data_IF_262114098671
#
_entry.id   IF_262114098671
#
_cell.length_a   1.000
_cell.length_b   1.000
_cell.length_c   1.000
_cell.angle_alpha   90.00
_cell.angle_beta   90.00
_cell.angle_gamma   90.00
#
_symmetry.space_group_name_H-M   'P 1'
#
loop_
_entity.id
_entity.type
_entity.pdbx_description
1 polymer ?
#
# COMPACT_ATOMS: atom_id res chain seq x y z
N UNK A 1 0.02 -22.09 7.01
CA UNK A 1 0.75 -21.28 7.82
C UNK A 1 2.18 -21.51 8.32
N UNK A 2 3.05 -21.73 7.46
CA UNK A 2 4.11 -22.17 7.81
C UNK A 2 5.42 -21.92 6.57
N UNK A 3 4.80 -21.13 5.28
CA UNK A 3 5.86 -20.87 4.20
C UNK A 3 6.36 -19.14 4.23
N UNK A 4 5.78 -18.60 4.87
CA UNK A 4 6.25 -17.02 5.19
C UNK A 4 7.58 -17.28 5.57
N UNK A 5 7.80 -18.03 6.54
CA UNK A 5 9.13 -17.90 7.70
C UNK A 5 10.30 -17.75 6.65
N UNK A 6 10.73 -18.11 5.51
CA UNK A 6 11.71 -18.32 4.71
C UNK A 6 12.19 -17.15 3.83
N UNK A 7 10.60 -16.28 3.42
CA UNK A 7 10.43 -15.61 2.16
C UNK A 7 11.82 -14.57 2.64
N UNK A 8 12.79 -14.03 1.46
CA UNK A 8 13.61 -12.76 1.94
C UNK A 8 12.78 -11.56 2.55
N UNK A 9 13.76 -10.87 2.89
CA UNK A 9 13.05 -9.53 3.63
C UNK A 9 12.82 -8.77 2.32
N UNK A 10 11.86 -7.85 2.10
CA UNK A 10 12.22 -6.65 1.12
C UNK A 10 12.17 -5.70 2.13
N UNK A 11 11.69 -5.32 2.62
CA UNK A 11 11.65 -3.92 3.97
C UNK A 11 12.16 -4.06 4.89
N UNK A 12 13.20 -3.32 5.94
CA UNK A 12 13.34 -3.47 7.24
C UNK A 12 14.02 -1.89 7.73
N UNK A 13 12.75 -1.28 8.48
CA UNK A 13 13.12 -0.38 9.89
C UNK A 13 13.72 -0.91 10.67
N UNK A 14 14.43 -0.07 11.02
CA UNK A 14 15.39 -0.14 12.08
C UNK A 14 16.07 1.60 13.25
N UNK A 15 15.22 1.03 14.36
CA UNK A 15 14.89 1.83 15.22
C UNK A 15 14.79 3.62 14.94
N UNK A 16 12.79 3.22 13.78
CA UNK A 16 13.23 4.81 13.26
C UNK A 16 12.71 5.84 14.67
N UNK A 17 13.18 7.05 14.19
CA UNK A 17 12.14 8.19 15.03
C UNK A 17 12.19 9.14 14.17
N UNK A 18 11.38 10.25 14.12
CA UNK A 18 10.87 11.16 13.76
C UNK A 18 9.82 12.29 14.65
N UNK A 19 10.25 13.67 14.68
CA UNK A 19 10.21 14.81 14.92
C UNK A 19 9.37 15.68 14.24
N UNK A 20 8.49 16.36 14.63
CA UNK A 20 8.23 17.96 14.12
C UNK A 20 7.63 18.74 14.93
N UNK A 21 8.29 19.72 14.81
CA UNK A 21 8.42 20.63 15.30
C UNK A 21 8.29 20.44 17.00
N UNK A 22 9.46 19.60 17.62
CA UNK A 22 9.79 19.20 18.79
C UNK A 22 8.67 18.40 19.23
N UNK A 23 8.16 17.85 18.52
CA UNK A 23 6.35 16.52 18.73
C UNK A 23 7.15 15.71 18.18
N UNK A 24 7.77 14.38 18.81
CA UNK A 24 8.05 13.22 18.74
C UNK A 24 6.87 12.08 17.89
N UNK A 25 6.65 11.84 16.89
CA UNK A 25 6.08 11.04 16.21
C UNK A 25 6.01 10.07 16.02
N UNK A 26 7.55 9.55 15.41
CA UNK A 26 7.99 7.74 16.02
C UNK A 26 9.09 8.17 16.88
N UNK A 27 9.09 6.95 18.03
CA UNK A 27 10.10 6.60 18.52
C UNK A 27 10.68 5.53 18.92
N UNK A 28 11.10 5.18 17.24
CA UNK A 28 12.00 4.05 17.68
C UNK A 28 11.47 3.03 17.44
N UNK A 29 10.85 3.01 15.72
CA UNK A 29 10.08 2.27 15.45
C UNK A 29 11.12 0.76 14.81
N UNK A 30 10.88 -0.25 14.85
CA UNK A 30 11.47 -1.43 14.09
C UNK A 30 10.52 -2.59 13.14
N UNK A 31 10.40 -2.69 12.27
CA UNK A 31 9.81 -3.35 11.82
C UNK A 31 10.63 -4.64 10.39
N UNK A 32 10.11 -5.41 10.35
CA UNK A 32 10.66 -5.95 9.64
C UNK A 32 9.17 -6.64 8.01
N UNK A 33 9.06 -6.60 6.79
CA UNK A 33 8.37 -6.94 5.93
C UNK A 33 8.67 -7.96 5.35
N UNK A 34 8.47 -8.78 4.84
CA UNK A 34 9.10 -9.69 4.11
C UNK A 34 8.31 -10.18 2.63
N UNK A 35 9.14 -10.63 1.20
CA UNK A 35 8.60 -10.61 0.06
C UNK A 35 7.28 -11.18 0.18
N UNK A 36 6.26 -11.00 -0.54
CA UNK A 36 4.71 -11.85 -0.66
C UNK A 36 3.90 -11.63 0.59
N UNK A 37 4.77 -10.79 1.28
CA UNK A 37 3.72 -10.23 2.53
C UNK A 37 3.15 -9.63 2.32
N UNK A 38 1.44 -9.76 2.93
CA UNK A 38 0.45 -8.48 2.74
C UNK A 38 -0.07 -8.03 4.51
N UNK A 39 0.37 -6.60 4.91
CA UNK A 39 0.69 -6.32 5.77
C UNK A 39 -0.30 -4.77 5.47
N UNK A 40 -0.88 -5.17 6.99
CA UNK A 40 -2.10 -3.52 7.04
C UNK A 40 -1.46 -2.95 8.70
N UNK A 41 -0.85 -1.57 8.53
CA UNK A 41 -0.44 -0.75 9.41
C UNK A 41 -1.52 -0.16 9.71
N UNK A 42 -1.72 -0.57 11.34
CA UNK A 42 -3.32 0.27 12.15
C UNK A 42 -3.27 1.68 13.28
N UNK A 43 -3.60 1.67 13.40
CA UNK A 43 -3.66 2.54 14.72
C UNK A 43 -4.62 4.02 14.84
N UNK A 44 -4.90 4.72 15.80
CA UNK A 44 -5.36 6.10 15.59
C UNK A 44 -5.19 6.99 14.90
N UNK A 45 -5.78 7.57 15.21
CA UNK A 45 -5.66 9.05 14.01
C UNK A 45 -4.16 10.42 15.35
N UNK A 46 -3.19 10.14 13.76
CA UNK A 46 -2.32 10.97 14.43
C UNK A 46 -1.03 9.78 14.87
N UNK A 47 -1.33 8.61 15.41
CA UNK A 47 0.44 7.42 16.09
C UNK A 47 1.25 7.38 14.75
N UNK A 48 0.83 8.41 13.58
CA UNK A 48 2.51 7.68 13.00
C UNK A 48 2.44 7.56 11.65
N UNK A 49 1.09 7.01 11.39
CA UNK A 49 0.91 5.66 10.06
C UNK A 49 1.55 6.26 8.90
N UNK A 50 0.99 7.22 8.27
CA UNK A 50 1.61 7.86 6.84
C UNK A 50 2.64 8.71 7.19
N UNK A 51 3.07 9.01 8.63
CA UNK A 51 4.55 9.14 8.37
C UNK A 51 6.10 8.15 8.11
N UNK A 52 5.18 6.72 9.16
CA UNK A 52 5.82 5.32 8.74
C UNK A 52 6.16 5.42 7.47
N UNK A 53 4.89 5.66 6.91
CA UNK A 53 4.49 4.79 5.39
C UNK A 53 5.84 5.31 4.38
N UNK A 54 5.21 7.35 4.36
CA UNK A 54 6.29 8.01 3.69
C UNK A 54 8.07 7.80 3.64
N UNK A 55 8.25 6.80 5.53
CA UNK A 55 9.82 7.08 6.02
C UNK A 55 10.17 5.74 4.91
N UNK A 56 8.72 5.07 4.30
CA UNK A 56 9.22 3.58 3.88
C UNK A 56 9.30 3.88 2.16
N UNK A 57 8.59 4.59 1.78
CA UNK A 57 8.84 5.44 0.29
C UNK A 57 10.13 6.21 0.18
N UNK A 58 11.18 6.45 1.01
CA UNK A 58 11.84 7.65 1.10
C UNK A 58 11.38 8.93 1.05
N UNK A 59 10.69 9.38 0.88
CA UNK A 59 9.61 11.16 0.80
C UNK A 59 10.38 11.17 1.82
N UNK A 60 10.67 10.46 2.90
CA UNK A 60 10.80 11.63 4.66
C UNK A 60 12.18 11.05 4.97
N UNK A 61 12.97 12.22 5.35
CA UNK A 61 14.29 11.46 6.14
C UNK A 61 14.06 11.15 7.64
N UNK A 62 14.81 10.10 8.01
CA UNK A 62 14.57 10.06 9.81
C UNK A 62 15.08 11.51 10.31
N UNK A 63 15.10 11.19 11.94
CA UNK A 63 15.90 12.05 12.75
C UNK A 63 17.23 10.91 13.32
N UNK A 64 16.52 9.63 13.31
CA UNK A 64 17.67 8.48 13.79
C UNK A 64 16.45 7.26 13.71
N UNK A 65 17.42 6.50 13.34
CA UNK A 65 17.03 4.97 12.39
C UNK A 65 17.48 4.78 11.07
N UNK A 66 17.34 3.41 10.54
CA UNK A 66 17.54 4.26 8.94
C UNK A 66 16.10 2.88 8.13
N UNK A 67 15.67 3.62 7.28
CA UNK A 67 15.09 2.49 6.35
C UNK A 67 15.79 1.45 5.65
N UNK A 68 15.86 0.16 5.63
CA UNK A 68 16.32 -0.75 4.21
C UNK A 68 15.52 -1.39 3.76
N UNK A 69 15.65 -1.82 1.93
CA UNK A 69 14.95 -2.19 1.59
C UNK A 69 15.69 -3.13 -0.30
N UNK A 70 15.43 -4.33 0.05
CA UNK A 70 15.53 -5.04 -1.03
C UNK A 70 15.97 -4.46 -2.40
N UNK A 71 17.21 -4.89 -2.72
CA UNK A 71 17.59 -4.69 -3.96
C UNK A 71 17.03 -4.88 -5.16
N UNK A 72 15.73 -4.34 -6.29
CA UNK A 72 15.40 -5.21 -7.12
C UNK A 72 15.93 -5.64 -8.36
N UNK A 73 17.43 -5.75 -8.57
CA UNK A 73 18.45 -6.11 -9.30
C UNK A 73 18.72 -7.18 -8.63
N UNK A 74 18.82 -7.76 -7.04
CA UNK A 74 19.76 -8.33 -6.14
C UNK A 74 19.08 -8.99 -5.32
N UNK A 75 18.09 -9.72 -5.46
CA UNK A 75 16.54 -10.43 -5.02
C UNK A 75 17.71 -11.24 -3.81
N UNK A 76 17.57 -11.55 -2.12
CA UNK A 76 18.08 -11.85 -1.36
C UNK A 76 19.50 -11.31 -1.12
N UNK A 77 20.11 -10.39 -1.70
CA UNK A 77 21.68 -9.93 -1.56
C UNK A 77 21.54 -9.22 -0.43
N UNK A 78 22.15 -7.82 -0.29
CA UNK A 78 21.93 -6.61 0.85
C UNK A 78 21.23 -5.79 0.58
N UNK A 79 20.96 -5.85 1.73
CA UNK A 79 19.42 -4.49 1.50
C UNK A 79 20.36 -3.03 1.48
N UNK A 80 19.41 -2.14 0.99
CA UNK A 80 19.80 -0.71 0.39
C UNK A 80 19.73 0.15 1.25
N UNK A 81 20.24 0.96 2.16
CA UNK A 81 19.89 2.05 2.66
C UNK A 81 19.08 3.25 1.84
N UNK A 82 17.80 3.29 2.49
CA UNK A 82 17.31 4.73 1.43
C UNK A 82 17.62 6.16 1.96
N UNK A 83 18.28 6.26 3.11
CA UNK A 83 19.12 7.32 3.47
C UNK A 83 20.19 7.94 2.94
N UNK A 84 20.75 6.45 2.33
CA UNK A 84 22.03 6.94 1.72
C UNK A 84 21.78 6.66 0.61
N UNK A 85 20.99 6.73 -0.48
CA UNK A 85 20.67 6.70 -2.07
C UNK A 85 20.72 8.29 -2.41
N UNK A 86 21.18 8.11 -3.96
CA UNK A 86 20.83 9.41 -4.09
C UNK A 86 20.13 9.15 -4.97
N UNK A 87 19.14 10.21 -5.96
CA UNK A 87 17.77 10.90 -6.40
C UNK A 87 18.17 9.58 -7.47
N UNK A 88 18.98 8.87 -8.56
CA UNK A 88 18.28 8.49 -9.20
C UNK A 88 18.59 6.64 -8.73
N UNK A 89 19.05 6.19 -8.28
CA UNK A 89 19.21 5.10 -7.38
C UNK A 89 17.97 4.88 -6.87
N UNK A 90 17.19 5.63 -5.79
CA UNK A 90 15.87 6.11 -5.23
C UNK A 90 14.99 5.41 -6.19
N UNK A 91 14.93 6.43 -7.48
CA UNK A 91 14.07 6.40 -8.65
C UNK A 91 13.94 4.92 -9.26
N UNK A 92 14.97 4.33 -9.11
CA UNK A 92 15.47 3.05 -9.99
C UNK A 92 13.88 2.10 -8.90
N UNK A 93 14.24 2.10 -7.63
CA UNK A 93 13.66 1.38 -6.67
C UNK A 93 12.17 1.65 -7.18
N UNK A 94 11.73 2.87 -7.08
CA UNK A 94 10.35 3.51 -7.38
C UNK A 94 9.50 3.01 -8.15
N UNK A 95 10.26 2.31 -9.80
CA UNK A 95 9.80 1.89 -10.65
C UNK A 95 9.04 0.44 -10.37
N UNK A 96 9.97 -0.08 -9.31
CA UNK A 96 9.31 -1.18 -8.75
C UNK A 96 7.82 -1.42 -7.65
N UNK A 97 7.61 -0.30 -7.46
CA UNK A 97 7.00 0.07 -6.30
C UNK A 97 5.38 1.01 -6.96
N UNK A 98 4.48 0.34 -6.73
CA UNK A 98 3.30 1.13 -6.56
C UNK A 98 2.48 1.49 -5.95
N UNK A 99 2.02 2.95 -5.61
CA UNK A 99 1.48 4.13 -4.28
C UNK A 99 0.21 4.40 -4.46
N UNK A 100 -0.48 4.12 -3.95
CA UNK A 100 -2.09 4.92 -3.85
C UNK A 100 -2.35 5.60 -3.09
N UNK A 101 -2.03 6.53 -3.04
CA UNK A 101 -2.53 7.63 -1.66
C UNK A 101 -3.74 7.84 -1.79
N UNK A 102 -4.19 8.02 -0.22
CA UNK A 102 -5.50 8.78 -0.01
C UNK A 102 -6.37 9.30 -1.12
N UNK A 103 -5.52 10.65 -0.85
CA UNK A 103 -6.10 11.02 -2.55
C UNK A 103 -5.48 10.72 -3.65
N UNK A 104 -6.83 10.24 -4.74
CA UNK A 104 -5.84 9.93 -5.53
C UNK A 104 -4.48 10.19 -6.46
N UNK A 105 -4.53 11.15 -6.35
CA UNK A 105 -3.42 12.09 -6.95
C UNK A 105 -3.88 11.71 -8.78
N UNK A 106 -4.43 11.91 -9.20
CA UNK A 106 -4.40 11.70 -10.46
C UNK A 106 -4.18 13.12 -10.96
N UNK A 107 -3.58 12.87 -12.39
CA UNK A 107 -3.26 14.60 -13.20
C UNK A 107 -4.61 14.52 -14.33
N UNK A 108 -4.36 16.23 -14.47
CA UNK A 108 -5.50 16.64 -15.24
C UNK A 108 -5.37 15.60 -16.77
N UNK A 109 -6.39 15.37 -17.48
CA UNK A 109 -5.74 14.86 -18.67
C UNK A 109 -7.13 13.43 -18.51
N UNK A 110 -6.86 12.61 -19.65
CA UNK A 110 -7.14 11.31 -20.28
C UNK A 110 -7.21 10.37 -18.98
N UNK A 111 -7.73 9.31 -19.25
CA UNK A 111 -7.53 8.24 -18.46
C UNK A 111 -6.21 7.49 -18.90
N UNK A 112 -6.07 7.70 -20.63
CA UNK A 112 -4.78 6.70 -20.96
C UNK A 112 -3.67 7.80 -20.42
N UNK A 113 -3.77 9.01 -20.09
CA UNK A 113 -2.61 9.60 -19.91
C UNK A 113 -1.98 9.27 -18.56
N UNK A 114 -3.05 9.43 -17.73
CA UNK A 114 -3.10 8.82 -16.58
C UNK A 114 -2.13 7.66 -16.44
N UNK A 115 -2.48 6.36 -16.88
CA UNK A 115 -1.92 4.86 -16.79
C UNK A 115 -0.91 5.45 -17.87
N UNK A 116 -0.72 5.69 -18.87
CA UNK A 116 0.70 5.75 -19.87
C UNK A 116 1.59 6.50 -19.53
N UNK A 117 1.39 7.73 -18.54
CA UNK A 117 2.49 8.56 -18.45
C UNK A 117 3.91 8.04 -17.75
N UNK A 118 4.14 6.97 -17.24
CA UNK A 118 4.97 6.04 -16.50
C UNK A 118 5.31 5.54 -17.78
N UNK A 119 4.69 4.94 -18.45
CA UNK A 119 4.80 3.87 -19.20
C UNK A 119 6.34 4.59 -20.74
N UNK A 120 5.65 5.65 -21.26
CA UNK A 120 6.19 6.44 -21.79
C UNK A 120 7.59 7.34 -21.42
N UNK A 121 7.33 7.90 -20.16
CA UNK A 121 8.92 8.72 -19.97
C UNK A 121 9.44 7.66 -19.42
N UNK A 122 9.37 6.57 -18.39
CA UNK A 122 10.28 6.01 -18.02
C UNK A 122 10.45 4.94 -18.57
N UNK A 123 9.50 4.05 -19.67
CA UNK A 123 10.19 3.04 -20.03
C UNK A 123 9.96 2.58 -21.68
N UNK A 124 9.66 4.12 -22.20
CA UNK A 124 9.69 4.42 -23.40
C UNK A 124 9.37 3.83 -24.29
N UNK A 125 7.70 3.39 -23.37
CA UNK A 125 7.03 2.07 -24.87
C UNK A 125 6.23 2.94 -25.63
N UNK A 126 5.75 2.22 -26.86
CA UNK A 126 4.98 2.95 -28.15
C UNK A 126 3.93 2.81 -27.64
N UNK A 127 2.77 4.17 -27.85
CA UNK A 127 1.56 4.26 -27.63
C UNK A 127 0.37 3.12 -28.00
N UNK A 128 1.11 2.35 -28.67
CA UNK A 128 0.19 1.32 -28.95
C UNK A 128 0.62 -0.05 -27.63
N UNK A 129 1.76 0.04 -27.42
CA UNK A 129 1.70 -1.06 -26.12
C UNK A 129 0.90 -0.44 -24.65
N UNK A 130 0.90 0.93 -24.60
CA UNK A 130 0.47 1.49 -23.64
C UNK A 130 -0.38 1.31 -23.66
N UNK A 131 -1.48 1.52 -24.96
CA UNK A 131 -2.92 1.25 -25.19
C UNK A 131 -3.08 0.00 -24.76
N UNK A 132 -2.68 -1.00 -24.97
CA UNK A 132 -2.91 -2.70 -24.60
C UNK A 132 -2.53 -3.05 -23.63
N UNK A 133 -1.42 -2.35 -22.53
CA UNK A 133 -1.15 -2.16 -21.12
C UNK A 133 -2.69 -1.47 -20.22
N UNK A 134 -3.09 -0.38 -21.01
CA UNK A 134 -3.66 0.42 -19.86
C UNK A 134 -5.41 -0.48 -20.21
N UNK A 135 -5.65 -0.87 -21.14
CA UNK A 135 -6.59 -1.70 -21.41
C UNK A 135 -6.84 -2.89 -20.47
N UNK A 136 -5.58 -3.62 -20.22
CA UNK A 136 -5.19 -4.76 -19.35
C UNK A 136 -5.39 -4.70 -17.79
N UNK A 137 -4.95 -3.55 -17.56
CA UNK A 137 -5.22 -2.85 -16.19
C UNK A 137 -6.25 -2.33 -15.84
N UNK A 138 -7.31 -1.73 -16.81
CA UNK A 138 -8.45 -1.30 -16.25
C UNK A 138 -9.75 -2.45 -16.53
N UNK A 139 -9.73 -3.92 -17.38
CA UNK A 139 -10.30 -5.15 -17.18
C UNK A 139 -9.92 -5.40 -15.71
N UNK A 140 -8.02 -5.72 -15.00
CA UNK A 140 -8.22 -6.15 -13.63
C UNK A 140 -9.00 -5.23 -12.86
N UNK A 141 -9.03 -3.92 -13.28
CA UNK A 141 -9.43 -2.91 -12.16
C UNK A 141 -11.32 -2.95 -11.90
N UNK A 142 -11.56 -3.87 -13.06
CA UNK A 142 -13.43 -3.89 -13.29
C UNK A 142 -13.61 -2.47 -13.81
N UNK A 143 -12.90 -1.69 -14.64
CA UNK A 143 -13.52 -0.66 -15.36
C UNK A 143 -13.59 -0.65 -17.04
N UNK A 144 -13.95 -0.14 -17.43
CA UNK A 144 -14.30 -0.39 -19.13
C UNK A 144 -13.00 -0.30 -19.86
N UNK A 145 -12.98 -0.70 -20.91
CA UNK A 145 -11.25 -0.76 -21.47
C UNK A 145 -11.70 -0.37 -22.81
N UNK A 146 -12.75 0.36 -23.43
CA UNK A 146 -12.92 0.91 -24.21
C UNK A 146 -12.46 2.16 -24.76
N UNK A 147 -12.05 2.41 -26.39
CA UNK A 147 -11.02 3.43 -26.46
C UNK A 147 -11.79 4.87 -26.22
N UNK A 148 -13.77 5.57 -26.21
CA UNK A 148 -14.13 6.47 -25.40
C UNK A 148 -13.91 6.31 -24.09
N UNK A 149 -13.56 5.28 -22.95
CA UNK A 149 -13.49 5.62 -21.69
C UNK A 149 -11.73 5.95 -21.68
N UNK A 150 -11.17 5.26 -22.63
CA UNK A 150 -9.75 5.57 -22.17
C UNK A 150 -9.23 7.22 -22.90
N UNK A 151 -10.15 7.74 -23.56
CA UNK A 151 -10.08 9.40 -24.32
C UNK A 151 -10.82 9.95 -22.89
N UNK A 152 -11.87 9.11 -22.21
CA UNK A 152 -12.20 9.82 -21.00
C UNK A 152 -11.62 11.03 -20.26
N UNK A 153 -12.34 12.21 -19.81
CA UNK A 153 -11.59 12.91 -18.66
C UNK A 153 -11.47 12.48 -16.92
N UNK A 154 -10.80 12.57 -16.35
CA UNK A 154 -10.62 11.80 -14.97
C UNK A 154 -11.48 12.83 -14.21
N UNK A 155 -11.57 13.97 -14.47
CA UNK A 155 -12.79 15.30 -13.70
C UNK A 155 -13.91 14.74 -13.64
N UNK A 156 -14.37 13.77 -14.58
CA UNK A 156 -15.79 13.05 -14.98
C UNK A 156 -15.76 11.63 -14.30
N UNK A 157 -14.83 11.31 -13.69
CA UNK A 157 -15.43 9.94 -12.72
C UNK A 157 -15.72 10.04 -11.52
N UNK A 158 -16.30 9.16 -10.81
CA UNK A 158 -16.78 8.99 -9.46
C UNK A 158 -15.85 8.91 -9.13
N UNK A 159 -15.59 9.24 -7.57
CA UNK A 159 -14.80 9.08 -6.70
C UNK A 159 -14.20 7.15 -6.19
N UNK A 160 -14.93 6.27 -6.35
CA UNK A 160 -14.42 5.37 -6.93
C UNK A 160 -14.05 4.71 -8.01
N UNK A 161 -14.33 4.83 -8.95
CA UNK A 161 -13.35 5.07 -10.43
C UNK A 161 -12.30 5.45 -10.35
N UNK A 162 -11.83 7.25 -9.74
CA UNK A 162 -10.83 7.36 -9.63
C UNK A 162 -9.70 7.03 -8.88
N UNK A 163 -10.28 6.28 -7.82
CA UNK A 163 -9.78 5.10 -6.95
C UNK A 163 -9.40 3.76 -7.89
N UNK A 164 -9.86 3.78 -8.27
CA UNK A 164 -10.04 2.05 -9.81
C UNK A 164 -8.57 2.23 -10.22
N UNK A 165 -8.61 4.18 -11.02
CA UNK A 165 -7.53 4.20 -12.01
C UNK A 165 -6.51 4.71 -11.46
N UNK A 166 -6.37 5.60 -10.19
CA UNK A 166 -5.34 5.32 -9.18
C UNK A 166 -4.29 3.51 -8.89
N UNK A 167 -5.40 2.54 -8.63
CA UNK A 167 -4.90 1.23 -8.38
C UNK A 167 -4.61 0.61 -9.68
N UNK A 168 -5.02 1.23 -11.15
CA UNK A 168 -4.73 0.53 -12.43
C UNK A 168 -3.12 1.54 -12.66
N UNK A 169 -2.93 3.07 -12.67
CA UNK A 169 -2.45 3.52 -12.57
C UNK A 169 -0.96 2.86 -12.55
N UNK A 170 -0.92 2.35 -10.74
CA UNK A 170 0.21 1.90 -10.30
C UNK A 170 0.42 0.15 -10.60
N UNK A 171 -0.83 -0.76 -11.33
CA UNK A 171 -0.33 -1.80 -11.24
C UNK A 171 0.30 -2.12 -13.09
N UNK A 172 0.14 -0.72 -13.76
CA UNK A 172 0.42 -0.58 -15.30
C UNK A 172 1.96 -1.02 -15.73
N UNK A 173 3.07 -0.36 -14.03
CA UNK A 173 4.09 -0.62 -13.85
C UNK A 173 4.71 -2.44 -13.53
N UNK A 174 3.71 -2.66 -13.43
CA UNK A 174 3.82 -3.96 -13.22
C UNK A 174 4.89 -4.27 -11.16
N UNK A 175 4.49 -3.86 -10.30
CA UNK A 175 5.12 -3.45 -9.11
C UNK A 175 5.38 -4.98 -8.15
N UNK A 176 6.27 -4.82 -7.65
CA UNK A 176 6.93 -6.66 -6.63
C UNK A 176 6.29 -5.40 -5.31
N UNK A 177 6.30 -4.40 -5.18
CA UNK A 177 5.40 -4.12 -3.71
C UNK A 177 4.61 -2.90 -4.18
N UNK A 178 3.21 -2.97 -3.79
CA UNK A 178 1.77 -1.96 -3.23
C UNK A 178 1.63 -1.49 -2.29
N UNK A 179 1.36 -0.33 -2.01
CA UNK A 179 1.40 0.85 -0.71
C UNK A 179 -0.03 1.72 -1.08
N UNK A 180 -1.05 0.91 -0.07
CA UNK A 180 -1.92 1.43 -0.05
C UNK A 180 -2.27 2.93 1.29
N UNK A 181 -2.53 4.07 1.21
CA UNK A 181 -2.83 4.74 2.36
C UNK A 181 -4.74 5.14 2.12
N UNK A 182 -5.23 4.53 2.47
CA UNK A 182 -6.06 4.90 3.56
C UNK A 182 -7.15 4.17 2.23
N UNK A 183 -7.27 2.85 1.55
CA UNK A 183 -8.04 2.93 0.14
C UNK A 183 -9.29 3.29 0.16
N UNK A 184 -10.02 2.68 1.30
CA UNK A 184 -11.83 2.99 1.38
C UNK A 184 -12.01 3.96 1.81
N UNK A 185 -11.20 5.19 2.58
CA UNK A 185 -11.55 6.49 3.26
C UNK A 185 -12.63 7.23 2.37
N UNK A 186 -14.03 7.70 2.37
CA UNK A 186 -14.83 8.60 1.88
C UNK A 186 -15.43 7.78 0.58
N UNK A 187 -14.98 6.78 0.33
CA UNK A 187 -16.07 5.89 -0.15
C UNK A 187 -17.50 5.28 0.38
N UNK A 188 -18.63 5.00 -0.29
CA UNK A 188 -19.14 4.22 0.04
C UNK A 188 -19.12 2.87 0.71
N UNK A 189 -20.12 2.09 1.49
CA UNK A 189 -19.61 0.71 1.60
C UNK A 189 -19.34 0.01 0.55
N UNK A 190 -20.77 -0.02 -0.58
CA UNK A 190 -20.46 -0.80 -1.86
C UNK A 190 -19.03 -1.04 -2.33
N UNK A 191 -19.06 0.36 -2.45
CA UNK A 191 -17.87 1.04 -3.41
C UNK A 191 -16.53 0.26 -2.33
N UNK A 192 -16.83 0.40 -1.06
CA UNK A 192 -15.08 0.00 -0.54
C UNK A 192 -15.09 -1.36 0.24
N UNK A 193 -16.45 -1.91 -0.41
CA UNK A 193 -15.86 -3.40 -0.57
C UNK A 193 -15.59 -3.68 -1.76
N UNK A 194 -15.66 -3.19 -2.76
CA UNK A 194 -15.14 -3.66 -3.87
C UNK A 194 -14.00 -3.54 -4.47
N UNK A 195 -13.30 -2.40 -3.81
CA UNK A 195 -11.92 -1.90 -3.54
C UNK A 195 -10.89 -2.96 -2.57
N UNK A 196 -11.77 -3.19 -1.72
CA UNK A 196 -11.05 -4.69 -0.45
C UNK A 196 -10.96 -5.65 -1.66
N UNK A 197 -11.94 -5.98 -2.31
CA UNK A 197 -11.20 -7.56 -2.78
C UNK A 197 -10.50 -7.19 -3.92
N UNK A 198 -10.55 -6.26 -4.59
CA UNK A 198 -10.02 -5.65 -5.53
C UNK A 198 -8.02 -5.54 -4.83
N UNK A 199 -7.92 -5.17 -3.62
CA UNK A 199 -6.74 -5.35 -3.25
C UNK A 199 -6.52 -6.65 -3.02
N UNK A 200 -7.13 -7.51 -2.73
CA UNK A 200 -6.75 -9.03 -2.62
C UNK A 200 -6.20 -9.63 -4.08
N UNK A 201 -6.83 -9.28 -4.79
CA UNK A 201 -6.83 -9.34 -6.10
C UNK A 201 -5.67 -9.14 -6.97
N UNK A 202 -4.81 -7.99 -6.38
CA UNK A 202 -3.86 -7.43 -6.29
C UNK A 202 -2.41 -7.59 -6.19
N UNK A 203 -3.01 -8.63 -5.03
CA UNK A 203 -1.95 -9.29 -4.11
C UNK A 203 -1.52 -10.71 -4.72
N UNK A 204 -2.26 -10.98 -5.16
CA UNK A 204 -2.54 -12.48 -5.49
C UNK A 204 -2.12 -12.10 -7.10
N UNK A 205 -0.76 -12.53 -7.42
CA UNK A 205 -0.47 -12.28 -9.11
C UNK A 205 -1.03 -14.03 -10.08
N UNK A 206 -2.33 -13.57 -10.84
CA UNK A 206 -3.12 -14.40 -11.00
C UNK A 206 -2.37 -15.51 -12.25
N UNK A 207 -0.91 -14.46 -12.80
CA UNK A 207 0.13 -14.54 -13.65
C UNK A 207 0.67 -15.84 -13.40
N UNK A 208 0.44 -16.41 -12.33
CA UNK A 208 1.56 -17.67 -11.96
C UNK A 208 2.81 -17.43 -11.29
N UNK A 209 3.20 -15.81 -11.38
CA UNK A 209 3.92 -15.27 -10.16
C UNK A 209 4.07 -15.13 -8.37
N UNK A 210 5.16 -14.73 -8.33
CA UNK A 210 5.14 -14.69 -6.87
C UNK A 210 4.08 -13.25 -5.99
N UNK A 211 3.69 -13.85 -5.10
CA UNK A 211 2.39 -12.74 -4.50
C UNK A 211 3.58 -11.58 -4.79
N UNK A 212 2.78 -10.45 -4.48
CA UNK A 212 2.86 -9.17 -4.70
C UNK A 212 3.41 -8.70 -3.02
N UNK A 213 4.26 -7.84 -2.61
CA UNK A 213 4.19 -7.57 -0.88
C UNK A 213 3.43 -6.12 -1.07
N UNK A 214 2.41 -6.24 -0.11
CA UNK A 214 1.27 -5.19 -0.24
C UNK A 214 1.05 -4.97 1.41
N UNK A 215 0.94 -3.65 1.10
CA UNK A 215 1.41 -2.48 2.82
C UNK A 215 0.13 -2.28 2.50
N UNK A 216 -0.72 -1.57 3.52
CA UNK A 216 -1.92 -0.77 3.36
C UNK A 216 -2.06 -0.26 4.73
N UNK A 217 -2.22 1.15 4.97
CA UNK A 217 -2.32 2.05 6.35
C UNK A 217 -3.70 2.37 6.17
N UNK A 218 -4.49 1.77 7.06
CA UNK A 218 -6.14 2.04 7.08
C UNK A 218 -6.22 1.80 8.82
N UNK A 219 -7.43 2.61 9.21
CA UNK A 219 -8.25 2.26 9.83
C UNK A 219 -9.85 1.69 9.67
N UNK A 220 -10.19 0.80 8.76
CA UNK A 220 -10.76 0.12 8.06
C UNK A 220 -10.56 -1.32 8.59
N UNK A 221 -11.92 -1.70 9.19
CA UNK A 221 -12.02 -3.11 10.29
C UNK A 221 -12.52 -3.75 9.27
N UNK A 222 -13.98 -3.63 8.43
CA UNK A 222 -14.22 -4.70 7.68
C UNK A 222 -13.18 -4.80 6.84
N UNK A 223 -12.05 -4.30 6.13
CA UNK A 223 -10.60 -4.85 5.20
C UNK A 223 -10.22 -5.50 6.14
N UNK A 224 -9.62 -5.50 7.13
CA UNK A 224 -8.60 -6.72 8.30
C UNK A 224 -9.83 -7.77 8.46
N UNK A 225 -11.03 -7.71 8.43
CA UNK A 225 -11.47 -8.79 8.57
C UNK A 225 -11.70 -9.83 7.17
N UNK A 226 -11.80 -9.12 6.31
CA UNK A 226 -12.03 -9.80 5.00
C UNK A 226 -11.05 -10.33 4.32
N UNK A 227 -9.63 -9.90 4.53
CA UNK A 227 -8.31 -10.10 3.94
C UNK A 227 -7.27 -10.51 5.12
N UNK A 228 -7.94 -10.43 6.17
CA UNK A 228 -6.75 -11.29 7.43
C UNK A 228 -5.57 -10.95 7.25
N UNK A 229 -5.04 -9.75 7.19
CA UNK A 229 -3.56 -9.57 6.81
C UNK A 229 -2.49 -10.13 8.34
N UNK A 230 -1.52 -10.05 8.07
CA UNK A 230 -0.29 -9.65 8.80
C UNK A 230 -0.62 -8.00 9.65
N UNK A 231 -0.82 -8.11 10.72
CA UNK A 231 -1.41 -6.49 11.68
C UNK A 231 -0.10 -6.26 12.25
N UNK A 232 0.03 -4.59 11.85
CA UNK A 232 1.20 -4.08 12.68
C UNK A 232 0.38 -3.01 13.50
N UNK A 233 0.35 -3.01 14.39
CA UNK A 233 -0.18 -1.42 15.07
C UNK A 233 0.76 -0.58 15.35
N UNK A 234 0.32 0.48 14.99
CA UNK A 234 1.23 1.88 15.94
C UNK A 234 0.36 2.63 17.35
N UNK A 235 1.35 2.27 17.94
CA UNK A 235 0.74 3.46 19.27
C UNK A 235 2.05 4.00 20.28
N UNK A 236 0.87 5.39 20.25
CA UNK A 236 2.19 6.37 20.94
C UNK A 236 3.63 6.34 19.98
N UNK A 237 3.52 6.18 18.50
CA UNK A 237 5.08 6.41 17.90
C UNK A 237 5.98 5.16 18.08
N UNK A 238 5.07 4.28 18.60
CA UNK A 238 5.60 2.88 18.40
C UNK A 238 5.22 2.07 17.65
N UNK A 239 5.54 0.55 17.75
CA UNK A 239 5.15 -1.04 17.31
C UNK A 239 4.52 -1.68 18.82
N UNK A 240 3.10 -1.52 18.80
CA UNK A 240 2.64 -2.13 20.26
C UNK A 240 2.17 -3.28 19.55
N UNK A 241 2.03 -4.03 18.30
CA UNK A 241 1.76 -5.02 18.04
C UNK A 241 1.95 -5.61 16.49
N UNK A 242 2.33 -6.85 16.75
CA UNK A 242 2.72 -7.13 15.33
C UNK A 242 2.37 -8.71 15.44
N UNK A 243 1.89 -9.15 14.26
CA UNK A 243 1.18 -10.53 14.52
C UNK A 243 0.49 -10.52 13.46
N UNK A 244 -0.30 -12.32 13.21
CA UNK A 244 -1.71 -12.65 12.38
C UNK A 244 -2.88 -11.71 13.23
N UNK A 245 -3.63 -11.29 12.03
CA UNK A 245 -5.28 -11.13 12.54
C UNK A 245 -6.06 -11.86 13.46
N UNK A 246 -5.87 -12.90 13.42
CA UNK A 246 -6.53 -13.93 14.18
C UNK A 246 -5.75 -13.21 15.62
N UNK A 247 -4.63 -13.40 16.09
CA UNK A 247 -3.94 -13.19 17.34
C UNK A 247 -4.16 -11.39 17.56
N UNK A 248 -4.34 -10.46 16.92
CA UNK A 248 -4.52 -9.33 16.98
C UNK A 248 -6.12 -8.77 17.13
N UNK A 249 -6.78 -9.79 16.74
CA UNK A 249 -8.72 -10.02 17.59
C UNK A 249 -8.64 -10.24 18.73
N UNK A 250 -7.62 -11.89 19.23
CA UNK A 250 -7.65 -12.42 20.25
C UNK A 250 -7.24 -11.16 21.11
N UNK A 251 -6.31 -10.76 20.94
CA UNK A 251 -5.66 -9.66 21.97
C UNK A 251 -6.59 -8.73 22.19
N UNK A 252 -7.52 -8.46 21.90
CA UNK A 252 -8.72 -7.22 22.12
C UNK A 252 -9.41 -7.01 23.37
N UNK A 253 -9.10 -8.66 23.81
CA UNK A 253 -10.00 -9.18 25.22
C UNK A 253 -8.97 -8.36 26.29
N UNK A 254 -7.59 -8.83 25.94
CA UNK A 254 -6.93 -8.49 27.28
C UNK A 254 -5.85 -6.89 26.93
N UNK A 255 -5.74 -6.81 26.06
CA UNK A 255 -4.98 -5.45 25.58
C UNK A 255 -5.93 -3.94 25.77
N UNK A 256 -5.40 -3.03 26.74
CA UNK A 256 -6.35 -1.92 26.84
C UNK A 256 -5.91 -1.08 25.32
N UNK A 257 -4.49 -1.27 24.73
CA UNK A 257 -4.79 -0.28 23.67
C UNK A 257 -4.99 -1.25 22.35
N UNK A 258 -5.61 -2.45 22.59
CA UNK A 258 -5.66 -2.79 21.12
C UNK A 258 -7.71 -2.77 21.07
N UNK A 259 -8.25 -3.17 22.22
CA UNK A 259 -9.58 -3.11 22.86
C UNK A 259 -10.19 -1.60 22.43
N UNK A 260 -9.72 -0.20 22.38
CA UNK A 260 -10.15 0.41 22.24
C UNK A 260 -10.35 0.74 20.26
N UNK A 261 -9.87 -0.03 19.65
CA UNK A 261 -9.31 -0.39 17.93
C UNK A 261 -10.76 -0.72 17.62
N UNK A 262 -11.46 -1.81 18.66
CA UNK A 262 -12.14 -2.46 18.32
C UNK A 262 -13.76 -2.16 18.44
N UNK A 263 -13.82 -1.44 19.75
CA UNK A 263 -15.00 -0.84 20.26
C UNK A 263 -15.27 0.36 19.81
N UNK A 264 -14.57 0.96 19.31
CA UNK A 264 -14.57 2.55 19.00
C UNK A 264 -14.91 2.47 17.46
N UNK A 265 -14.87 1.34 17.00
CA UNK A 265 -15.00 1.85 15.34
C UNK A 265 -16.27 1.34 14.94
N UNK A 266 -17.43 2.08 13.95
CA UNK A 266 -18.75 0.54 13.84
C UNK A 266 -18.31 0.13 12.79
N UNK A 267 -18.28 -1.46 13.55
CA UNK A 267 -18.46 -2.31 12.21
C UNK A 267 -19.89 -2.58 11.18
N UNK A 268 -19.67 -1.98 10.18
CA UNK A 268 -20.80 -1.78 9.23
C UNK A 268 -21.42 -3.71 8.70
N UNK A 269 -20.48 -4.18 9.06
CA UNK A 269 -21.18 -5.33 8.56
C UNK A 269 -20.88 -6.67 9.64
N UNK A 270 -21.59 -6.96 11.07
CA UNK A 270 -22.16 -8.03 11.32
C UNK A 270 -22.71 -9.43 10.29
N UNK A 271 -22.63 -10.06 9.51
CA UNK A 271 -22.85 -11.56 9.06
C UNK A 271 -23.20 -12.03 10.39
N UNK A 272 -24.55 -12.08 11.08
CA UNK A 272 -25.32 -13.01 11.89
C UNK A 272 -24.84 -14.07 11.17
N UNK A 273 -24.07 -15.09 11.44
CA UNK A 273 -24.42 -16.83 11.05
C UNK A 273 -25.75 -17.17 11.83
#
# INVERSE_FOLDING_TARGET
MTEQSDAPLEIRVEGLEKAFDGHRVLRGVDLDIRAGAFVAVVGGSGCGKSVLLNHILGLLQPDAGRVLVADPERLGGDMLDLGALDADRLADIHVHWGVVFQRNALFSGTVLDNIGLWLEEVRGLPAETIRDVARRVLTAVGLPDSADFLAGRVEALSGGMAKRIAIARALAMEPRCMFFDEPTTGLDPVTASQIQDLLLATHVDESGGAERTTIVVTHDKDLLYRLKPRVVMLHDGRVSFDGPFEAFEAAAVTSPIIRPYFELMPVLHRRED
#
